data_IF_170577680083
#
_entry.id   IF_170577680083
#
_cell.length_a   1.000
_cell.length_b   1.000
_cell.length_c   1.000
_cell.angle_alpha   90.00
_cell.angle_beta   90.00
_cell.angle_gamma   90.00
#
_symmetry.space_group_name_H-M   'P 1'
#
loop_
_entity.id
_entity.type
_entity.pdbx_description
1 polymer ?
#
# COMPACT_ATOMS: atom_id res chain seq x y z
N UNK A 1 84.51 -8.11 -6.08
CA UNK A 1 83.84 -8.10 -4.66
C UNK A 1 83.54 -6.69 -4.92
N UNK A 2 82.15 -6.10 -5.00
CA UNK A 2 81.07 -5.43 -3.97
C UNK A 2 79.66 -5.48 -4.69
N UNK A 3 78.66 -5.90 -3.73
CA UNK A 3 77.31 -6.18 -3.78
C UNK A 3 76.34 -4.68 -3.26
N UNK A 4 76.36 -4.31 -4.52
CA UNK A 4 75.36 -3.04 -3.87
C UNK A 4 74.03 -3.40 -4.33
N UNK A 5 73.51 -3.80 -3.24
CA UNK A 5 71.74 -4.19 -2.87
C UNK A 5 70.91 -2.76 -3.14
N UNK A 6 69.97 -2.89 -4.07
CA UNK A 6 69.32 -1.31 -4.17
C UNK A 6 67.52 -2.19 -4.02
N UNK A 7 67.04 -1.58 -2.79
CA UNK A 7 66.25 -1.96 -2.52
C UNK A 7 64.83 -1.78 -3.51
N UNK A 8 63.94 -2.45 -3.42
CA UNK A 8 62.35 -2.22 -4.20
C UNK A 8 61.81 -1.49 -3.39
N UNK A 9 61.08 0.13 -3.54
CA UNK A 9 59.90 0.51 -3.44
C UNK A 9 58.79 -0.46 -2.87
N UNK A 10 58.32 -0.03 -1.70
CA UNK A 10 57.21 -0.83 -1.23
C UNK A 10 56.14 0.13 -2.13
N UNK A 11 55.22 -0.24 -2.50
CA UNK A 11 53.58 -0.06 -3.79
C UNK A 11 52.48 0.24 -2.66
N UNK A 12 52.28 1.58 -2.51
CA UNK A 12 51.37 1.89 -1.83
C UNK A 12 49.99 2.09 -2.62
N UNK A 13 49.81 0.85 -3.25
CA UNK A 13 48.71 0.43 -3.67
C UNK A 13 47.11 -0.71 -3.11
N UNK A 14 47.60 -0.08 -1.95
CA UNK A 14 46.24 -1.23 -1.24
C UNK A 14 45.12 0.05 -0.36
N UNK A 15 45.18 1.36 -0.95
CA UNK A 15 44.35 2.59 -0.37
C UNK A 15 42.99 2.36 -1.31
N UNK A 16 42.71 1.79 -2.45
CA UNK A 16 41.66 1.90 -3.60
C UNK A 16 40.62 1.18 -3.24
N UNK A 17 40.25 0.39 -2.47
CA UNK A 17 39.05 -0.70 -2.05
C UNK A 17 38.37 -0.41 -1.36
N UNK A 18 38.03 0.68 -0.82
CA UNK A 18 37.74 1.27 0.49
C UNK A 18 36.42 2.04 0.63
N UNK A 19 36.24 2.74 -0.83
CA UNK A 19 35.03 3.74 -0.87
C UNK A 19 33.74 3.17 -1.74
N UNK A 20 33.17 1.68 -2.09
CA UNK A 20 32.23 1.43 -2.72
C UNK A 20 31.36 1.15 -1.93
N UNK A 21 31.52 1.19 -0.43
CA UNK A 21 30.38 0.05 0.22
C UNK A 21 29.23 1.15 0.99
N UNK A 22 28.81 2.81 0.65
CA UNK A 22 27.99 3.03 1.29
C UNK A 22 26.59 3.55 0.31
N UNK A 23 26.31 2.91 -0.30
CA UNK A 23 25.40 2.94 -0.95
C UNK A 23 23.95 1.80 -0.64
N UNK A 24 24.47 1.02 0.20
CA UNK A 24 22.54 -0.10 1.05
C UNK A 24 21.88 1.06 1.10
N UNK A 25 20.98 1.26 0.04
CA UNK A 25 19.68 1.92 0.24
C UNK A 25 19.28 2.11 1.37
N UNK A 26 18.39 2.77 1.75
CA UNK A 26 16.97 3.04 2.75
C UNK A 26 16.00 2.40 1.79
N UNK A 27 16.06 1.14 1.90
CA UNK A 27 14.58 0.83 1.49
C UNK A 27 13.82 0.99 2.62
N UNK A 28 12.92 2.50 2.25
CA UNK A 28 11.91 2.72 3.28
C UNK A 28 10.77 1.36 2.78
N UNK A 29 10.87 0.54 3.89
CA UNK A 29 9.47 -0.67 3.58
C UNK A 29 8.21 0.65 3.87
N UNK A 30 6.94 0.84 2.78
CA UNK A 30 6.20 1.48 2.66
C UNK A 30 5.97 1.16 3.78
N UNK A 31 4.99 1.80 4.78
CA UNK A 31 4.49 1.44 6.10
C UNK A 31 3.48 1.06 5.75
N UNK A 32 3.48 -0.93 6.37
CA UNK A 32 2.50 -1.70 6.38
C UNK A 32 1.64 -1.53 7.57
N UNK A 33 0.25 -0.79 6.93
CA UNK A 33 -0.39 -1.37 8.33
C UNK A 33 -0.64 -2.35 8.34
N UNK A 34 -0.21 -2.86 9.57
CA UNK A 34 -0.63 -4.45 10.40
C UNK A 34 -2.04 -3.96 10.64
N UNK A 35 -3.15 -4.99 9.72
CA UNK A 35 -4.16 -5.31 10.29
C UNK A 35 -3.95 -6.32 11.31
N UNK A 36 -4.88 -6.67 12.54
CA UNK A 36 -4.55 -7.08 13.77
C UNK A 36 -5.98 -8.68 13.57
N UNK A 37 -6.38 -8.53 12.12
CA UNK A 37 -7.36 -9.33 11.37
C UNK A 37 -6.75 -10.59 11.23
N UNK A 38 -6.61 -12.00 11.16
CA UNK A 38 -6.24 -12.60 9.76
C UNK A 38 -6.73 -12.35 8.33
N UNK A 39 -5.82 -12.67 7.93
CA UNK A 39 -5.79 -12.31 5.94
C UNK A 39 -6.43 -13.83 5.35
N UNK A 40 -7.59 -13.20 4.89
CA UNK A 40 -8.38 -14.01 3.43
C UNK A 40 -7.60 -13.53 1.95
N UNK A 41 -7.38 -14.70 1.68
CA UNK A 41 -6.87 -14.54 0.25
C UNK A 41 -7.92 -14.24 -0.89
N UNK A 42 -8.04 -13.12 -1.13
CA UNK A 42 -9.08 -13.27 -2.71
C UNK A 42 -8.65 -13.72 -3.49
N UNK A 43 -9.44 -15.08 -3.71
CA UNK A 43 -9.12 -15.80 -5.10
C UNK A 43 -9.86 -15.74 -6.25
N UNK A 44 -10.94 -14.55 -6.41
CA UNK A 44 -11.76 -14.06 -7.65
C UNK A 44 -12.51 -12.96 -7.08
N UNK A 45 -13.06 -12.24 -8.04
CA UNK A 45 -14.02 -10.67 -7.24
C UNK A 45 -15.11 -11.30 -6.76
N UNK A 46 -15.82 -12.34 -7.18
CA UNK A 46 -16.87 -12.69 -6.62
C UNK A 46 -16.92 -12.82 -4.93
N UNK A 47 -15.43 -13.18 -4.35
CA UNK A 47 -15.71 -12.86 -2.45
C UNK A 47 -15.39 -11.34 -2.19
N UNK A 48 -15.37 -10.27 -2.86
CA UNK A 48 -15.60 -9.27 -2.28
C UNK A 48 -16.61 -8.24 -3.42
N UNK A 49 -17.45 -9.06 -4.58
CA UNK A 49 -18.34 -8.20 -5.03
C UNK A 49 -19.82 -8.04 -3.70
N UNK A 50 -20.47 -6.96 -4.13
CA UNK A 50 -21.79 -6.10 -3.36
C UNK A 50 -21.16 -5.23 -2.65
N UNK A 51 -22.19 -4.55 -2.02
CA UNK A 51 -22.01 -3.62 -1.13
C UNK A 51 -21.22 -3.43 0.07
N UNK A 52 -20.58 -2.48 0.76
CA UNK A 52 -19.99 -2.62 1.66
C UNK A 52 -20.31 -1.08 2.64
N UNK A 53 -20.09 -0.89 3.80
CA UNK A 53 -20.05 0.55 4.62
C UNK A 53 -19.13 0.57 5.54
N UNK A 54 -18.48 1.63 5.82
CA UNK A 54 -17.46 1.60 6.27
C UNK A 54 -16.75 2.94 6.58
N UNK A 55 -16.03 2.85 7.28
CA UNK A 55 -15.06 4.10 7.92
C UNK A 55 -14.04 4.41 7.20
N UNK A 56 -13.62 5.80 7.10
CA UNK A 56 -12.18 6.48 6.24
C UNK A 56 -11.47 7.34 6.85
N UNK A 57 -10.29 7.04 7.02
CA UNK A 57 -9.41 7.88 8.25
C UNK A 57 -8.46 8.13 7.07
N UNK A 58 -7.53 9.65 7.20
CA UNK A 58 -6.47 10.08 6.41
C UNK A 58 -5.70 9.56 7.40
N UNK A 59 -3.83 9.81 6.96
CA UNK A 59 -2.96 9.00 7.39
C UNK A 59 -2.38 11.02 8.01
N UNK A 60 -2.39 10.23 9.50
CA UNK A 60 -2.18 11.46 9.93
C UNK A 60 -3.18 12.78 11.03
N UNK A 61 -4.73 12.59 10.36
CA UNK A 61 -5.53 13.54 10.43
C UNK A 61 -6.64 13.06 10.84
N UNK A 62 -7.80 12.95 11.83
CA UNK A 62 -9.47 12.70 12.24
C UNK A 62 -9.74 13.29 10.65
N UNK A 63 -9.95 13.35 9.56
CA UNK A 63 -11.20 13.70 9.10
C UNK A 63 -12.31 13.48 9.82
N UNK A 64 -13.35 14.45 9.97
CA UNK A 64 -14.60 14.07 10.11
C UNK A 64 -15.30 12.76 9.34
N UNK A 65 -15.30 11.63 10.58
CA UNK A 65 -15.34 10.40 9.92
C UNK A 65 -17.23 10.38 9.91
N UNK A 66 -16.76 10.53 7.81
CA UNK A 66 -18.20 10.26 6.84
C UNK A 66 -18.26 9.09 7.12
N UNK A 67 -19.83 8.32 7.11
CA UNK A 67 -20.11 7.03 6.71
C UNK A 67 -19.94 6.89 5.18
N UNK A 68 -19.18 6.24 4.68
CA UNK A 68 -18.34 5.75 3.38
C UNK A 68 -19.43 4.45 2.83
N UNK A 69 -19.85 4.15 1.64
CA UNK A 69 -20.45 3.21 1.01
C UNK A 69 -19.10 2.78 -0.26
N UNK A 70 -18.82 1.73 -0.08
CA UNK A 70 -18.16 1.14 -1.19
C UNK A 70 -19.02 0.04 -2.14
N UNK A 71 -19.24 0.30 -3.42
CA UNK A 71 -19.74 -1.27 -4.33
C UNK A 71 -18.83 -1.57 -5.14
N UNK A 72 -18.33 -2.64 -5.29
CA UNK A 72 -17.74 -3.56 -5.86
C UNK A 72 -18.69 -4.31 -7.18
N UNK A 73 -18.95 -4.11 -8.29
CA UNK A 73 -19.70 -4.80 -9.19
C UNK A 73 -18.33 -5.92 -9.76
N UNK A 74 -19.09 -7.09 -10.38
CA UNK A 74 -19.06 -8.15 -11.05
C UNK A 74 -17.79 -8.01 -11.60
N UNK A 75 -17.83 -6.96 -12.65
CA UNK A 75 -17.57 -6.66 -13.73
C UNK A 75 -15.57 -5.89 -13.20
N UNK A 76 -15.73 -6.02 -11.57
CA UNK A 76 -14.39 -5.35 -11.08
C UNK A 76 -14.30 -3.48 -11.21
N UNK A 77 -15.55 -2.96 -11.74
CA UNK A 77 -15.70 -1.74 -11.35
C UNK A 77 -16.41 -1.44 -10.16
N UNK A 78 -15.55 -0.49 -9.55
CA UNK A 78 -15.92 0.08 -8.07
C UNK A 78 -16.70 1.68 -8.01
N UNK A 79 -17.90 1.81 -7.13
CA UNK A 79 -18.31 3.00 -6.52
C UNK A 79 -17.88 3.31 -4.92
N UNK A 80 -17.61 4.42 -4.89
CA UNK A 80 -17.25 4.74 -4.07
C UNK A 80 -18.21 6.57 -3.47
N UNK A 81 -19.08 6.39 -2.25
CA UNK A 81 -19.73 7.26 -1.48
C UNK A 81 -19.50 7.70 -0.39
N UNK A 82 -18.43 8.71 0.04
CA UNK A 82 -18.73 8.83 1.36
C UNK A 82 -19.53 10.33 1.70
N UNK A 83 -19.91 10.57 2.53
CA UNK A 83 -20.61 11.78 2.46
C UNK A 83 -19.96 12.29 4.64
N UNK A 84 -19.53 13.36 4.28
CA UNK A 84 -19.76 14.21 5.80
C UNK A 84 -20.83 15.20 5.42
N UNK A 85 -20.60 16.06 7.17
CA UNK A 85 -21.65 16.90 6.96
C UNK A 85 -21.97 18.17 6.17
N UNK A 86 -20.89 18.44 5.75
CA UNK A 86 -20.42 19.30 4.95
C UNK A 86 -20.32 19.17 3.23
N UNK A 87 -20.01 17.86 3.10
CA UNK A 87 -19.60 17.81 1.69
C UNK A 87 -19.88 15.99 1.13
N UNK A 88 -19.71 16.01 0.25
CA UNK A 88 -20.47 14.27 -0.68
C UNK A 88 -19.26 14.38 -1.73
N UNK A 89 -17.94 12.85 -1.47
CA UNK A 89 -17.48 12.56 -1.98
C UNK A 89 -17.63 11.54 -3.26
N UNK A 90 -17.49 11.82 -4.32
CA UNK A 90 -17.94 10.04 -5.29
C UNK A 90 -16.49 9.78 -6.07
N UNK A 91 -16.38 8.69 -6.27
CA UNK A 91 -15.64 7.84 -6.53
C UNK A 91 -15.61 6.89 -7.89
N UNK A 92 -15.16 6.38 -8.69
CA UNK A 92 -15.15 5.32 -9.35
C UNK A 92 -13.59 4.82 -9.78
N UNK A 93 -13.38 3.88 -9.83
CA UNK A 93 -12.22 2.84 -10.86
C UNK A 93 -12.86 1.72 -10.68
N UNK A 94 -11.60 1.06 -11.58
CA UNK A 94 -11.36 -0.11 -11.27
C UNK A 94 -10.33 -1.42 -10.55
N UNK A 95 -10.68 -2.10 -10.27
CA UNK A 95 -10.09 -3.17 -9.67
C UNK A 95 -9.97 -4.33 -10.10
N UNK A 96 -9.05 -5.51 -9.72
CA UNK A 96 -8.54 -6.61 -9.98
C UNK A 96 -8.08 -7.58 -9.09
N UNK A 97 -7.55 -9.07 -9.20
CA UNK A 97 -7.59 -9.35 -8.29
C UNK A 97 -6.21 -9.82 -8.67
N UNK A 98 -4.68 -9.63 -7.93
CA UNK A 98 -3.57 -10.38 -8.02
C UNK A 98 -2.73 -9.86 -6.71
N UNK A 99 -2.09 -11.76 -6.57
CA UNK A 99 -1.47 -12.06 -5.75
C UNK A 99 -2.44 -12.07 -4.17
N UNK A 100 -3.69 -12.54 -4.35
CA UNK A 100 -4.41 -12.98 -3.36
C UNK A 100 -4.88 -11.26 -2.42
N UNK A 101 -4.72 -10.32 -2.90
CA UNK A 101 -5.41 -8.84 -2.96
C UNK A 101 -6.07 -8.29 -4.29
N UNK A 102 -7.01 -7.39 -3.68
CA UNK A 102 -7.28 -6.36 -5.14
C UNK A 102 -6.35 -5.45 -5.03
N UNK A 103 -6.14 -5.35 -6.06
CA UNK A 103 -5.50 -4.05 -7.15
C UNK A 103 -5.86 -3.14 -7.81
N UNK A 104 -5.49 -1.72 -8.25
CA UNK A 104 -6.45 -0.63 -9.16
C UNK A 104 -6.43 0.69 -8.92
N UNK A 105 -7.46 1.47 -9.08
CA UNK A 105 -7.94 2.51 -8.77
C UNK A 105 -8.47 3.50 -9.56
N UNK A 106 -7.97 4.61 -9.98
CA UNK A 106 -8.45 5.88 -10.87
C UNK A 106 -7.43 6.38 -11.42
N UNK A 107 -7.88 7.64 -12.07
CA UNK A 107 -6.76 8.19 -12.49
C UNK A 107 -5.89 9.15 -11.82
N UNK A 108 -6.70 9.66 -10.11
CA UNK A 108 -6.24 10.02 -8.94
C UNK A 108 -5.85 9.28 -8.08
N UNK A 109 -6.33 8.18 -8.21
CA UNK A 109 -5.92 7.18 -6.71
C UNK A 109 -5.13 6.22 -7.44
N UNK A 110 -4.65 5.22 -6.26
CA UNK A 110 -4.00 3.69 -6.46
C UNK A 110 -4.92 3.39 -5.22
N UNK A 111 -5.48 2.05 -5.68
CA UNK A 111 -5.87 1.04 -4.63
C UNK A 111 -5.58 0.23 -4.33
N UNK A 112 -5.15 -0.58 -3.09
CA UNK A 112 -5.05 -1.59 -2.95
C UNK A 112 -6.22 -2.81 -1.58
N UNK A 113 -6.38 -3.65 -1.92
CA UNK A 113 -7.64 -4.30 -1.18
C UNK A 113 -7.30 -5.05 -0.28
N UNK A 114 -7.31 -5.69 0.97
CA UNK A 114 -7.24 -6.74 1.86
C UNK A 114 -8.28 -7.28 1.78
N UNK A 115 -8.89 -8.34 2.46
CA UNK A 115 -10.03 -9.30 3.06
C UNK A 115 -9.18 -9.95 4.32
N UNK A 116 -10.04 -9.52 5.79
CA UNK A 116 -9.67 -9.97 6.55
C UNK A 116 -10.77 -10.68 7.37
N UNK A 117 -10.73 -11.58 8.50
CA UNK A 117 -11.44 -12.41 9.03
C UNK A 117 -11.56 -11.06 10.38
N UNK A 118 -12.67 -10.56 11.10
CA UNK A 118 -13.04 -10.23 11.76
C UNK A 118 -14.18 -10.78 12.51
N UNK A 119 -14.42 -12.16 13.27
CA UNK A 119 -14.60 -12.67 14.48
C UNK A 119 -16.16 -13.27 13.71
N UNK A 120 -15.23 -13.89 12.42
CA UNK A 120 -16.25 -14.45 11.16
C UNK A 120 -17.14 -13.58 10.28
N UNK A 121 -16.97 -12.47 10.43
CA UNK A 121 -17.56 -11.36 9.35
C UNK A 121 -16.28 -11.00 8.98
N UNK A 122 -16.75 -11.21 7.58
CA UNK A 122 -15.52 -9.77 6.67
C UNK A 122 -15.58 -9.20 6.27
N UNK A 123 -14.06 -8.45 6.76
CA UNK A 123 -13.69 -7.00 6.77
C UNK A 123 -13.13 -6.77 5.35
N UNK A 124 -13.63 -6.06 4.22
CA UNK A 124 -12.70 -5.38 3.38
C UNK A 124 -11.81 -4.29 4.17
N UNK A 125 -10.67 -4.25 3.97
CA UNK A 125 -9.87 -3.20 4.01
C UNK A 125 -9.00 -2.74 2.73
N UNK A 126 -9.36 -1.20 2.73
CA UNK A 126 -8.51 -0.60 1.41
C UNK A 126 -7.80 0.21 2.06
N UNK A 127 -6.86 0.44 1.19
CA UNK A 127 -5.91 1.48 1.33
C UNK A 127 -5.97 2.05 -0.19
N UNK A 128 -5.54 3.42 0.00
CA UNK A 128 -6.15 4.59 -1.52
C UNK A 128 -5.01 5.29 -1.28
N UNK A 129 -3.97 5.63 -2.17
CA UNK A 129 -2.94 6.68 -2.50
C UNK A 129 -3.60 7.66 -3.42
N UNK A 130 -3.65 9.03 -2.81
CA UNK A 130 -3.48 9.84 -4.28
C UNK A 130 -2.32 10.48 -5.35
N UNK A 131 -2.38 9.78 -6.34
CA UNK A 131 -1.44 10.21 -7.37
C UNK A 131 -0.46 11.31 -7.39
N UNK A 132 -1.53 12.59 -7.17
CA UNK A 132 -0.72 13.66 -7.40
C UNK A 132 -0.29 14.02 -6.01
N UNK A 133 -1.12 14.20 -4.83
CA UNK A 133 -0.45 14.88 -3.79
C UNK A 133 -0.11 13.44 -2.92
N UNK A 134 -0.21 12.54 -2.94
CA UNK A 134 0.46 11.76 -1.98
C UNK A 134 0.02 11.27 -0.94
N UNK A 135 -0.89 11.95 -0.68
CA UNK A 135 -2.21 11.75 0.72
C UNK A 135 -2.48 10.14 0.53
N UNK A 136 -2.19 9.31 1.69
CA UNK A 136 -2.99 8.30 2.17
C UNK A 136 -4.08 7.95 2.99
N UNK A 137 -5.19 7.11 2.13
CA UNK A 137 -6.34 7.04 3.32
C UNK A 137 -6.41 5.26 3.34
N UNK A 138 -6.93 5.05 4.67
CA UNK A 138 -6.97 3.92 4.57
C UNK A 138 -8.54 3.47 5.63
N UNK A 139 -9.81 2.67 4.66
CA UNK A 139 -10.75 2.30 4.79
C UNK A 139 -10.88 1.36 5.48
N UNK A 140 -11.89 1.01 6.61
CA UNK A 140 -12.49 -0.36 7.22
C UNK A 140 -14.03 -0.36 6.93
N UNK A 141 -14.12 -1.50 6.03
CA UNK A 141 -15.51 -1.77 5.35
C UNK A 141 -16.39 -3.09 5.93
N UNK A 142 -17.16 -3.06 6.30
CA UNK A 142 -17.49 -4.31 6.65
C UNK A 142 -19.12 -4.52 5.58
N UNK A 143 -19.54 -5.73 4.77
CA UNK A 143 -20.29 -6.11 3.74
C UNK A 143 -21.93 -5.30 4.91
N UNK A 144 -22.60 -5.07 4.06
CA UNK A 144 -24.17 -4.39 4.37
C UNK A 144 -25.12 -5.77 3.85
N UNK A 145 -25.72 -6.20 4.64
CA UNK A 145 -26.41 -7.07 4.58
C UNK A 145 -27.87 -7.06 3.69
#
# INVERSE_FOLDING_TARGET
>A
MDQRRTVPRSHPILASLLMLAALVGCSSKPAHYESKWPLVPIQNLNTVVGEWQGVVMKERRVVPAGEVKLMIRENGTYLFVGQTASDMVLGTGNVEVRDGRLEGGSDLRTITGTLHDKKGKPLLFIVAANRQTGDRFHGEFTRTE
#
